data_IF_347518110600
#
_entry.id   IF_347518110600
#
_cell.length_a   1.000
_cell.length_b   1.000
_cell.length_c   1.000
_cell.angle_alpha   90.00
_cell.angle_beta   90.00
_cell.angle_gamma   90.00
#
_symmetry.space_group_name_H-M   'P 1'
#
loop_
_entity.id
_entity.type
_entity.pdbx_description
1 polymer ?
#
# COMPACT_ATOMS: atom_id res chain seq x y z
N UNK A 1 27.60 -2.39 -28.18
CA UNK A 1 26.99 -3.46 -27.42
C UNK A 1 27.27 -2.97 -26.00
N UNK A 2 25.97 -2.51 -25.46
CA UNK A 2 26.19 -2.17 -24.31
C UNK A 2 24.85 -2.42 -23.54
N UNK A 3 24.13 -3.73 -23.62
CA UNK A 3 23.06 -3.74 -22.88
C UNK A 3 23.31 -5.33 -22.00
N UNK A 4 24.23 -5.50 -21.34
CA UNK A 4 24.57 -6.24 -20.41
C UNK A 4 25.11 -5.76 -19.07
N UNK A 5 24.13 -5.51 -18.52
CA UNK A 5 23.90 -5.60 -16.82
C UNK A 5 23.31 -4.75 -16.04
N UNK A 6 21.84 -5.39 -16.22
CA UNK A 6 20.67 -4.65 -15.39
C UNK A 6 20.65 -5.39 -14.85
N UNK A 7 20.91 -5.09 -13.09
CA UNK A 7 21.16 -6.03 -11.91
C UNK A 7 19.68 -4.61 -11.64
N UNK A 8 18.96 -5.91 -10.76
CA UNK A 8 17.20 -5.40 -10.25
C UNK A 8 17.82 -6.22 -8.85
N UNK A 9 16.82 -5.49 -8.04
CA UNK A 9 17.20 -5.89 -5.93
C UNK A 9 15.63 -6.56 -5.78
N UNK A 10 15.76 -7.57 -5.48
CA UNK A 10 13.94 -8.25 -5.27
C UNK A 10 14.62 -8.73 -3.91
N UNK A 11 13.75 -8.18 -2.84
CA UNK A 11 14.00 -8.81 -1.37
C UNK A 11 15.30 -8.83 -0.86
N UNK A 12 16.49 -7.57 -1.04
CA UNK A 12 17.30 -7.09 -0.84
C UNK A 12 18.50 -7.79 -1.37
N UNK A 13 17.71 -8.96 -2.05
CA UNK A 13 19.22 -9.73 -2.94
C UNK A 13 19.08 -9.49 -4.23
N UNK A 14 20.66 -8.69 -4.91
CA UNK A 14 20.89 -8.41 -6.22
C UNK A 14 20.99 -9.64 -7.24
N UNK A 15 20.03 -9.28 -8.42
CA UNK A 15 20.19 -10.26 -9.02
C UNK A 15 20.45 -9.53 -11.20
N UNK A 16 21.11 -10.38 -11.64
CA UNK A 16 21.58 -10.07 -12.96
C UNK A 16 20.66 -10.53 -14.10
N UNK A 17 20.38 -9.55 -14.91
CA UNK A 17 19.15 -9.81 -15.58
C UNK A 17 19.60 -10.86 -16.64
N UNK A 18 20.87 -10.36 -17.26
CA UNK A 18 21.34 -11.66 -18.09
C UNK A 18 21.86 -13.06 -17.82
N UNK A 19 21.35 -13.24 -16.37
CA UNK A 19 21.64 -14.70 -15.82
C UNK A 19 20.60 -15.12 -15.50
N UNK A 20 19.48 -14.35 -15.54
CA UNK A 20 17.76 -15.10 -15.56
C UNK A 20 17.52 -15.65 -16.63
N UNK A 21 16.59 -16.47 -16.11
CA UNK A 21 15.88 -17.38 -17.08
C UNK A 21 14.40 -16.32 -17.33
N UNK A 22 14.18 -16.79 -19.46
CA UNK A 22 12.97 -16.04 -19.13
C UNK A 22 11.70 -16.31 -18.31
N UNK A 23 11.45 -17.96 -17.65
CA UNK A 23 10.67 -17.75 -16.86
C UNK A 23 10.65 -16.78 -15.56
N UNK A 24 12.07 -16.78 -14.71
CA UNK A 24 12.40 -16.25 -14.07
C UNK A 24 12.06 -14.07 -13.89
N UNK A 25 12.11 -14.23 -15.38
CA UNK A 25 12.08 -12.58 -15.55
C UNK A 25 10.43 -12.47 -15.37
N UNK A 26 9.51 -13.60 -16.36
CA UNK A 26 8.34 -13.09 -16.17
C UNK A 26 7.52 -13.04 -14.82
N UNK A 27 7.93 -14.27 -13.97
CA UNK A 27 7.95 -13.95 -12.13
C UNK A 27 8.03 -12.64 -11.89
N UNK A 28 9.36 -12.05 -12.57
CA UNK A 28 9.80 -10.46 -11.25
C UNK A 28 8.51 -9.79 -12.28
N UNK A 29 8.08 -9.93 -13.07
CA UNK A 29 7.31 -8.42 -13.88
C UNK A 29 6.10 -8.77 -12.62
N UNK A 30 5.55 -10.28 -12.92
CA UNK A 30 4.35 -10.35 -12.22
C UNK A 30 4.46 -9.73 -10.39
N UNK A 31 5.35 -10.42 -9.77
CA UNK A 31 6.23 -9.62 -8.55
C UNK A 31 6.02 -8.62 -8.41
N UNK A 32 6.74 -7.38 -9.22
CA UNK A 32 6.51 -6.05 -9.63
C UNK A 32 5.39 -5.66 -9.69
N UNK A 33 4.14 -6.02 -10.21
CA UNK A 33 2.72 -5.59 -10.47
C UNK A 33 1.73 -5.96 -9.40
N UNK A 34 2.54 -7.12 -8.70
CA UNK A 34 1.35 -7.83 -7.13
C UNK A 34 2.07 -6.38 -6.48
N UNK A 35 3.57 -5.92 -5.96
CA UNK A 35 3.68 -5.08 -5.09
C UNK A 35 3.30 -3.84 -5.94
N UNK A 36 3.39 -3.30 -6.83
CA UNK A 36 2.28 -1.78 -7.20
C UNK A 36 0.97 -1.72 -6.95
N UNK A 37 0.45 -3.12 -6.82
CA UNK A 37 -1.57 -2.88 -5.88
C UNK A 37 -1.57 -3.17 -5.25
N UNK A 38 -0.52 -3.52 -4.12
CA UNK A 38 -0.11 -3.58 -2.67
C UNK A 38 0.10 -2.22 -2.25
N UNK A 39 0.62 -1.66 -2.79
CA UNK A 39 1.04 0.04 -2.36
C UNK A 39 -0.57 1.19 -3.00
N UNK A 40 -1.27 0.78 -3.69
CA UNK A 40 -2.15 0.64 -4.40
C UNK A 40 -3.31 0.82 -3.33
N UNK A 41 -3.43 -0.55 -3.06
CA UNK A 41 -4.56 -0.61 -2.03
C UNK A 41 -3.79 -0.07 -0.10
N UNK A 42 -2.85 0.01 0.10
CA UNK A 42 -2.52 0.65 1.01
C UNK A 42 -2.94 1.97 0.98
N UNK A 43 -2.68 2.46 -0.20
CA UNK A 43 -3.09 4.57 -0.33
C UNK A 43 -4.59 4.23 -0.41
N UNK A 44 -5.40 3.31 -0.74
CA UNK A 44 -6.95 3.29 -0.42
C UNK A 44 -7.22 3.11 0.76
N UNK A 45 -6.41 1.87 1.60
CA UNK A 45 -6.87 1.89 3.29
C UNK A 45 -6.35 3.30 4.09
N UNK A 46 -5.36 4.10 3.58
CA UNK A 46 -5.23 5.27 4.10
C UNK A 46 -6.27 6.75 4.21
N UNK A 47 -6.97 6.54 2.61
CA UNK A 47 -7.93 7.41 2.92
C UNK A 47 -9.23 6.97 3.69
N UNK A 48 -9.34 5.58 3.38
CA UNK A 48 -10.63 4.98 4.23
C UNK A 48 -10.09 5.23 5.71
N UNK A 49 -9.32 4.90 6.35
CA UNK A 49 -9.19 5.26 7.51
C UNK A 49 -9.14 6.69 7.93
N UNK A 50 -8.60 7.87 7.16
CA UNK A 50 -8.97 9.17 7.35
C UNK A 50 -10.36 9.51 7.45
N UNK A 51 -11.20 8.74 6.31
CA UNK A 51 -12.49 9.18 6.51
C UNK A 51 -13.55 8.37 7.76
N UNK A 52 -12.80 7.06 8.11
CA UNK A 52 -13.34 6.58 9.41
C UNK A 52 -12.95 7.54 10.48
N UNK A 53 -11.74 8.24 10.70
CA UNK A 53 -11.37 8.69 11.78
C UNK A 53 -12.14 10.20 11.97
N UNK A 54 -12.63 10.73 10.51
CA UNK A 54 -13.42 12.02 10.84
C UNK A 54 -14.85 11.20 11.27
N UNK A 55 -15.48 10.38 10.58
CA UNK A 55 -16.96 9.81 10.89
C UNK A 55 -17.17 9.97 12.81
N UNK A 56 -15.91 8.41 13.01
CA UNK A 56 -15.58 8.59 14.83
C UNK A 56 -15.56 9.82 15.32
N UNK A 57 -14.99 11.04 14.87
CA UNK A 57 -15.23 12.32 15.84
C UNK A 57 -16.29 12.93 15.45
N UNK A 58 -16.90 13.02 14.68
CA UNK A 58 -18.30 13.89 14.31
C UNK A 58 -19.39 12.61 15.02
N UNK A 59 -19.85 11.64 15.57
CA UNK A 59 -20.09 10.74 15.87
C UNK A 59 -20.01 11.09 17.65
N UNK A 60 -18.78 11.34 18.11
CA UNK A 60 -18.15 11.19 19.64
C UNK A 60 -19.01 12.64 19.88
N UNK A 61 -19.10 13.93 19.07
CA UNK A 61 -18.99 15.45 19.15
C UNK A 61 -20.74 15.02 19.39
N UNK A 62 -21.72 14.31 18.69
CA UNK A 62 -22.93 14.23 18.66
C UNK A 62 -23.35 13.33 20.19
N UNK A 63 -22.63 12.20 20.18
CA UNK A 63 -22.82 11.90 21.51
C UNK A 63 -22.67 12.65 23.00
N UNK A 64 -21.51 13.09 22.88
CA UNK A 64 -20.87 14.35 23.87
C UNK A 64 -22.18 15.39 24.34
N UNK A 65 -22.57 15.78 23.07
CA UNK A 65 -23.80 16.72 22.98
C UNK A 65 -25.01 16.39 23.75
N UNK A 66 -25.32 14.97 23.22
CA UNK A 66 -26.69 14.34 23.94
C UNK A 66 -26.70 13.97 25.24
N UNK A 67 -25.02 13.96 25.79
CA UNK A 67 -25.33 13.62 27.73
C UNK A 67 -25.09 14.95 28.42
N UNK A 68 -25.32 15.61 27.65
CA UNK A 68 -25.19 17.37 28.35
C UNK A 68 -26.93 17.97 28.55
N UNK A 69 -27.61 17.20 27.36
CA UNK A 69 -28.38 18.31 27.73
C UNK A 69 -29.55 17.23 28.68
N UNK A 70 -29.93 16.82 29.99
CA UNK A 70 -30.03 17.29 30.91
C UNK A 70 -29.72 17.83 31.65
N UNK A 71 -30.40 19.12 32.44
CA UNK A 71 -30.39 19.73 33.29
C UNK A 71 -31.02 19.19 34.09
N UNK A 72 -30.51 19.15 35.58
CA UNK A 72 -31.31 18.80 36.72
C UNK A 72 -31.67 20.05 37.48
#
# INVERSE_FOLDING_TARGET
>A
MAEENQTITIDGAHYELGTLSDEARSQIVNLRATDQEIEHLKRQLAICQTARAAYAKSLRDHLGDAQQATPH
#
